data_IF_357404215789
#
_entry.id   IF_357404215789
#
_cell.length_a   1.000
_cell.length_b   1.000
_cell.length_c   1.000
_cell.angle_alpha   90.00
_cell.angle_beta   90.00
_cell.angle_gamma   90.00
#
_symmetry.space_group_name_H-M   'P 1'
#
loop_
_entity.id
_entity.type
_entity.pdbx_description
1 polymer ?
#
# COMPACT_ATOMS: atom_id res chain seq x y z
N UNK A 1 -6.27 6.72 23.83
CA UNK A 1 -5.71 7.61 22.74
C UNK A 1 -5.94 6.66 21.45
N UNK A 2 -6.68 7.96 20.58
CA UNK A 2 -6.19 6.59 18.88
C UNK A 2 -5.49 5.87 18.65
N UNK A 3 -6.18 5.20 17.71
CA UNK A 3 -5.31 3.59 17.65
C UNK A 3 -3.71 4.58 16.36
N UNK A 4 -4.59 5.49 15.88
CA UNK A 4 -3.54 5.79 14.86
C UNK A 4 -1.70 6.16 15.50
N UNK A 5 -2.34 6.74 16.82
CA UNK A 5 -1.30 7.64 17.88
C UNK A 5 -0.47 7.01 18.36
N UNK A 6 -0.92 6.01 19.04
CA UNK A 6 -0.25 4.84 19.79
C UNK A 6 0.72 4.43 18.62
N UNK A 7 0.60 3.80 17.26
CA UNK A 7 1.32 2.81 16.53
C UNK A 7 2.67 3.51 16.15
N UNK A 8 2.27 5.44 15.71
CA UNK A 8 3.29 6.36 15.62
C UNK A 8 4.20 6.79 16.54
N UNK A 9 3.73 6.76 18.21
CA UNK A 9 4.68 6.82 19.00
C UNK A 9 5.56 5.41 19.63
N UNK A 10 5.05 4.73 19.36
CA UNK A 10 5.86 3.47 19.36
C UNK A 10 7.09 3.47 18.08
N UNK A 11 6.90 3.91 17.10
CA UNK A 11 7.78 3.89 16.02
C UNK A 11 8.64 4.87 16.15
N UNK A 12 8.03 6.05 16.53
CA UNK A 12 9.04 7.20 17.27
C UNK A 12 9.88 6.66 17.85
N UNK A 13 9.50 6.04 18.91
CA UNK A 13 10.17 5.80 20.21
C UNK A 13 11.27 4.73 19.81
N UNK A 14 11.54 3.84 18.50
CA UNK A 14 12.11 2.86 18.27
C UNK A 14 13.24 3.39 17.74
N UNK A 15 13.08 4.65 16.39
CA UNK A 15 13.89 5.15 15.99
C UNK A 15 14.54 6.59 16.39
N UNK A 16 14.10 6.36 17.46
CA UNK A 16 14.92 7.84 18.13
C UNK A 16 16.16 6.98 19.07
N UNK A 17 15.46 5.69 19.97
CA UNK A 17 16.15 5.26 20.57
C UNK A 17 17.03 4.08 19.91
N UNK A 18 17.20 4.00 18.67
CA UNK A 18 18.05 3.21 18.16
C UNK A 18 17.74 3.90 16.93
N UNK A 19 19.21 4.95 16.64
CA UNK A 19 19.17 5.05 15.22
C UNK A 19 19.21 4.76 13.50
N UNK A 20 18.20 4.85 12.66
CA UNK A 20 18.19 4.30 11.37
C UNK A 20 19.66 4.01 11.37
N UNK A 21 20.52 3.07 10.96
CA UNK A 21 21.54 2.91 10.13
C UNK A 21 21.81 2.95 8.41
N UNK A 22 22.99 4.15 8.04
CA UNK A 22 22.57 4.39 6.22
C UNK A 22 23.14 2.89 5.89
N UNK A 23 24.01 2.51 5.75
CA UNK A 23 24.07 1.05 5.16
C UNK A 23 22.93 -0.02 5.90
N UNK A 24 22.12 -0.09 5.80
CA UNK A 24 21.38 -1.87 6.00
C UNK A 24 20.69 -1.61 4.96
N UNK A 25 20.04 -2.92 4.67
CA UNK A 25 19.10 -3.12 3.11
C UNK A 25 17.83 -2.93 3.43
N UNK A 26 17.00 -2.66 2.99
CA UNK A 26 15.44 -2.76 3.04
C UNK A 26 15.14 -4.08 3.90
N UNK A 27 15.67 -5.05 4.17
CA UNK A 27 15.07 -5.86 4.86
C UNK A 27 15.94 -6.82 6.35
N UNK A 28 17.43 -6.13 6.15
CA UNK A 28 17.35 -5.56 7.21
C UNK A 28 17.00 -4.66 8.22
N UNK A 29 16.40 -3.53 7.91
CA UNK A 29 15.78 -2.32 8.71
C UNK A 29 14.31 -3.10 9.23
N UNK A 30 13.83 -3.85 8.52
CA UNK A 30 12.40 -4.36 8.94
C UNK A 30 13.05 -5.24 9.78
N UNK A 31 13.74 -6.28 9.74
CA UNK A 31 13.97 -7.34 10.54
C UNK A 31 14.70 -6.63 12.04
N UNK A 32 15.92 -5.51 11.94
CA UNK A 32 16.20 -4.90 13.39
C UNK A 32 14.82 -4.14 13.55
N UNK A 33 14.19 -3.11 13.24
CA UNK A 33 12.69 -2.89 14.23
C UNK A 33 12.23 -3.70 14.71
N UNK A 34 11.96 -4.89 13.84
CA UNK A 34 10.50 -5.67 13.91
C UNK A 34 10.99 -6.12 15.23
N UNK A 35 12.17 -7.03 15.41
CA UNK A 35 13.01 -7.52 16.54
C UNK A 35 13.00 -6.38 18.05
N UNK A 36 13.23 -5.07 17.46
CA UNK A 36 13.04 -4.71 18.94
C UNK A 36 11.79 -4.03 18.95
N UNK A 37 10.96 -4.39 18.15
CA UNK A 37 9.55 -3.85 18.57
C UNK A 37 8.85 -4.97 19.41
N UNK A 38 9.54 -5.96 18.97
CA UNK A 38 8.42 -7.35 19.26
C UNK A 38 9.48 -7.84 21.03
N UNK A 39 10.55 -6.88 21.18
CA UNK A 39 11.48 -7.52 22.61
C UNK A 39 10.97 -6.41 23.62
N UNK A 40 10.63 -5.38 23.13
CA UNK A 40 10.41 -4.35 23.96
C UNK A 40 8.82 -3.78 24.22
N UNK A 41 7.81 -4.61 23.32
CA UNK A 41 6.70 -4.25 23.22
C UNK A 41 5.54 -5.35 23.42
N UNK A 42 4.17 -5.43 24.14
CA UNK A 42 3.78 -5.91 24.23
C UNK A 42 2.63 -6.28 22.76
N UNK A 43 2.50 -7.50 22.62
CA UNK A 43 2.11 -8.03 21.15
C UNK A 43 0.29 -7.59 21.34
N UNK A 44 0.08 -6.96 20.16
CA UNK A 44 -1.61 -6.95 20.00
C UNK A 44 -1.60 -7.11 18.58
N UNK A 45 -2.29 -7.38 17.87
CA UNK A 45 -2.45 -7.75 16.56
C UNK A 45 -2.50 -6.83 15.97
N UNK A 46 -3.70 -5.89 16.34
CA UNK A 46 -4.47 -4.17 15.80
C UNK A 46 -3.11 -3.29 15.75
N UNK A 47 -2.05 -3.49 16.63
CA UNK A 47 -0.84 -2.53 17.01
C UNK A 47 0.47 -3.19 15.78
N UNK A 48 0.59 -4.29 16.13
CA UNK A 48 1.56 -5.10 15.02
C UNK A 48 1.35 -4.94 13.87
N UNK A 49 0.48 -5.08 13.39
CA UNK A 49 -0.03 -4.57 11.72
C UNK A 49 0.20 -3.16 11.62
N UNK A 50 -0.64 -2.31 12.59
CA UNK A 50 0.25 -1.04 12.09
C UNK A 50 1.58 -0.53 12.08
N UNK A 51 2.24 -1.30 12.91
CA UNK A 51 3.99 -0.93 13.36
C UNK A 51 4.63 -1.79 12.03
N UNK A 52 4.21 -2.82 11.75
CA UNK A 52 4.84 -3.40 10.52
C UNK A 52 4.71 -2.97 9.47
N UNK A 53 3.13 -2.19 8.94
CA UNK A 53 2.96 -1.02 7.97
C UNK A 53 3.77 -0.03 7.71
N UNK A 54 3.93 0.67 9.19
CA UNK A 54 4.94 1.94 8.95
C UNK A 54 6.37 1.77 8.80
N UNK A 55 7.18 0.30 9.18
CA UNK A 55 8.19 0.07 9.14
C UNK A 55 8.32 -0.23 7.45
N UNK A 56 7.61 -0.84 6.81
CA UNK A 56 7.68 -0.92 5.42
C UNK A 56 7.32 0.64 4.44
N UNK A 57 6.43 1.61 5.08
CA UNK A 57 6.37 3.07 4.72
C UNK A 57 8.19 3.71 4.73
N UNK A 58 8.77 3.64 6.03
CA UNK A 58 9.96 4.01 6.48
C UNK A 58 11.24 3.43 5.35
N UNK A 59 10.75 2.05 5.27
CA UNK A 59 11.85 1.34 4.47
C UNK A 59 11.70 2.08 3.04
N UNK A 60 10.68 2.30 2.31
CA UNK A 60 10.61 2.56 1.09
C UNK A 60 10.83 4.23 1.20
N UNK A 61 10.64 4.97 1.94
CA UNK A 61 10.80 6.55 1.72
C UNK A 61 12.70 6.96 1.91
N UNK A 62 13.44 5.60 2.68
CA UNK A 62 14.89 5.61 3.50
C UNK A 62 15.35 5.37 1.63
N UNK A 63 14.75 4.38 0.60
CA UNK A 63 15.17 4.07 -0.67
C UNK A 63 14.81 5.46 -1.59
N UNK A 64 14.48 6.40 -1.38
CA UNK A 64 14.09 7.71 -1.84
C UNK A 64 12.98 6.92 -2.59
N UNK A 65 12.06 5.95 -2.55
CA UNK A 65 10.72 5.56 -3.31
C UNK A 65 9.30 6.53 -2.52
N UNK A 66 9.21 7.40 -3.28
CA UNK A 66 8.17 8.81 -2.70
C UNK A 66 7.42 8.83 -4.14
N UNK A 67 5.69 9.38 -3.72
CA UNK A 67 5.32 9.40 -2.25
C UNK A 67 4.50 8.22 -2.05
N UNK A 68 4.58 7.58 -1.17
CA UNK A 68 3.69 6.71 -0.29
C UNK A 68 2.80 7.18 0.19
N UNK A 69 1.58 6.53 -0.41
CA UNK A 69 0.13 6.92 -0.13
C UNK A 69 -0.54 5.90 1.12
N UNK A 70 -1.07 6.04 2.16
CA UNK A 70 -1.26 5.12 3.36
C UNK A 70 -2.89 5.26 3.16
N UNK A 71 -3.13 3.72 3.26
CA UNK A 71 -4.69 3.35 3.90
C UNK A 71 -5.72 4.33 2.67
N UNK A 72 -5.10 4.07 1.64
CA UNK A 72 -5.57 4.58 0.53
C UNK A 72 -6.53 4.39 -0.48
N UNK A 73 -7.47 5.07 -1.25
CA UNK A 73 -8.63 5.10 -1.85
C UNK A 73 -7.73 4.59 -3.43
N UNK A 74 -8.25 3.65 -4.38
CA UNK A 74 -8.10 4.31 -5.52
C UNK A 74 -9.18 4.94 -6.59
N UNK A 75 -8.95 6.03 -7.16
CA UNK A 75 -10.29 6.56 -7.95
C UNK A 75 -10.82 5.56 -8.53
N UNK A 76 -12.44 4.94 -8.75
CA UNK A 76 -12.77 4.01 -9.28
C UNK A 76 -12.79 2.45 -8.94
N UNK A 77 -12.29 2.33 -7.78
CA UNK A 77 -11.99 0.93 -7.69
C UNK A 77 -12.48 1.38 -6.36
N UNK A 78 -13.88 0.37 -5.87
CA UNK A 78 -14.56 0.13 -5.22
C UNK A 78 -14.53 -0.15 -4.11
N UNK A 79 -14.85 0.58 -2.75
CA UNK A 79 -15.09 -0.48 -1.58
C UNK A 79 -13.61 -1.11 -1.01
N UNK A 80 -12.54 -0.43 -1.30
CA UNK A 80 -11.41 -0.96 -0.98
C UNK A 80 -10.26 0.02 -0.93
N UNK A 81 -10.00 -0.91 0.61
CA UNK A 81 -8.63 0.80 1.34
C UNK A 81 -7.53 -0.07 1.22
N UNK A 82 -6.68 0.26 0.80
CA UNK A 82 -5.02 -0.19 0.58
C UNK A 82 -4.14 0.39 1.71
N UNK A 83 -3.64 -0.70 1.73
CA UNK A 83 -2.63 -0.13 2.95
C UNK A 83 -1.50 0.48 2.50
N UNK A 84 -0.55 0.19 1.84
CA UNK A 84 0.07 1.25 0.82
C UNK A 84 -0.22 1.02 -0.83
N UNK A 85 -0.07 2.30 -1.17
CA UNK A 85 0.06 2.87 -2.86
C UNK A 85 1.22 3.50 -2.76
N UNK A 86 1.73 2.97 -4.18
CA UNK A 86 2.58 3.83 -4.90
C UNK A 86 2.19 4.00 -6.30
N UNK A 87 1.74 5.43 -6.78
CA UNK A 87 1.48 5.91 -7.60
C UNK A 87 2.11 5.74 -9.05
N UNK A 88 2.52 5.24 -9.87
CA UNK A 88 2.39 5.56 -11.46
C UNK A 88 0.97 5.55 -12.48
N UNK A 89 1.32 6.25 -13.45
CA UNK A 89 0.09 6.58 -14.07
C UNK A 89 -0.06 5.08 -14.73
N UNK A 90 0.43 4.33 -15.30
CA UNK A 90 0.38 3.42 -16.24
C UNK A 90 0.80 2.49 -15.09
N UNK A 91 1.37 2.16 -14.13
CA UNK A 91 1.45 0.84 -13.78
C UNK A 91 2.19 1.42 -11.89
N UNK A 92 0.46 0.96 -11.21
CA UNK A 92 0.25 1.98 -9.73
C UNK A 92 1.00 0.74 -9.37
N UNK A 93 1.12 0.81 -8.12
CA UNK A 93 1.90 -0.54 -7.29
C UNK A 93 0.58 -0.65 -5.94
N UNK A 94 0.02 -1.64 -5.10
CA UNK A 94 -0.23 -1.78 -4.42
C UNK A 94 0.30 -2.97 -3.30
N UNK A 95 0.83 -2.70 -2.09
CA UNK A 95 1.27 -3.38 -1.16
C UNK A 95 0.08 -3.45 -0.06
N UNK A 96 0.10 -4.85 0.47
CA UNK A 96 -0.79 -5.38 1.66
C UNK A 96 0.23 -6.03 2.32
N UNK A 97 0.04 -5.23 3.85
CA UNK A 97 0.87 -4.99 5.01
C UNK A 97 0.36 -6.44 5.69
N UNK A 98 0.77 -7.79 6.08
CA UNK A 98 0.53 -8.57 6.65
C UNK A 98 1.49 -9.23 7.27
N UNK A 99 1.23 -9.17 9.18
CA UNK A 99 2.54 -9.72 9.55
C UNK A 99 2.35 -11.53 9.88
N UNK A 100 0.96 -11.81 9.62
CA UNK A 100 0.59 -13.37 8.93
C UNK A 100 -0.30 -13.17 8.34
N UNK A 101 -0.69 -14.26 7.11
CA UNK A 101 -1.64 -14.47 6.22
C UNK A 101 -3.13 -14.26 6.54
N UNK A 102 -2.88 -15.96 7.23
CA UNK A 102 -3.77 -17.04 8.13
C UNK A 102 -4.63 -17.05 6.47
N UNK A 103 -6.46 -16.51 6.77
CA UNK A 103 -7.28 -16.41 5.62
C UNK A 103 -7.53 -15.20 5.08
N UNK A 104 -6.25 -14.35 5.61
CA UNK A 104 -6.86 -12.32 5.26
C UNK A 104 -5.83 -12.22 3.66
N UNK A 105 -5.06 -12.94 3.24
CA UNK A 105 -4.74 -13.21 1.73
C UNK A 105 -5.53 -13.58 0.97
N UNK A 106 -6.52 -13.57 1.41
CA UNK A 106 -7.62 -13.77 0.25
C UNK A 106 -8.77 -12.20 0.10
N UNK A 107 -8.68 -11.81 1.38
CA UNK A 107 -9.05 -9.96 1.41
C UNK A 107 -7.90 -9.30 0.43
N UNK A 108 -6.39 -9.47 0.33
CA UNK A 108 -5.65 -9.09 -0.22
C UNK A 108 -5.72 -9.19 -2.00
N UNK A 109 -6.40 -10.57 -1.86
CA UNK A 109 -6.36 -11.13 -3.34
C UNK A 109 -7.65 -10.64 -4.08
N UNK A 110 -8.68 -10.22 -3.15
CA UNK A 110 -9.63 -9.43 -3.98
C UNK A 110 -9.52 -8.41 -4.37
N UNK A 111 -8.53 -7.51 -3.18
CA UNK A 111 -8.14 -5.78 -3.17
C UNK A 111 -7.52 -6.00 -4.58
N UNK A 112 -6.34 -6.87 -4.90
CA UNK A 112 -5.66 -6.91 -6.11
C UNK A 112 -6.34 -6.79 -7.38
N UNK A 113 -7.65 -7.96 -6.85
CA UNK A 113 -8.33 -8.25 -8.37
C UNK A 113 -9.42 -7.05 -8.50
N UNK A 114 -9.85 -6.09 -7.74
CA UNK A 114 -10.67 -5.04 -7.44
C UNK A 114 -9.51 -3.75 -8.38
N UNK A 115 -8.32 -3.77 -7.64
CA UNK A 115 -7.86 -2.36 -8.18
C UNK A 115 -7.17 -3.18 -10.26
N UNK A 116 -6.71 -4.22 -9.93
CA UNK A 116 -6.63 -4.57 -11.45
C UNK A 116 -7.71 -4.69 -12.39
N UNK A 117 -9.16 -4.72 -11.88
CA UNK A 117 -10.18 -4.32 -12.87
C UNK A 117 -10.18 -2.88 -13.74
N UNK A 118 -9.86 -2.27 -12.60
CA UNK A 118 -9.51 -0.62 -12.85
C UNK A 118 -7.97 -0.36 -13.68
N UNK A 119 -7.30 -0.68 -13.35
CA UNK A 119 -5.89 -0.58 -13.17
C UNK A 119 -5.24 -2.04 -14.07
N UNK A 120 -5.55 -2.26 -15.14
CA UNK A 120 -5.19 -3.45 -15.80
C UNK A 120 -3.62 -4.31 -15.56
N UNK A 121 -2.81 -3.25 -15.58
CA UNK A 121 -1.18 -3.36 -15.45
C UNK A 121 -0.71 -3.03 -14.12
N UNK A 122 -1.74 -2.78 -12.86
CA UNK A 122 -1.41 -2.63 -12.01
C UNK A 122 -0.49 -3.70 -11.35
N UNK A 123 0.75 -3.90 -10.09
CA UNK A 123 1.61 -4.54 -9.62
C UNK A 123 1.04 -4.79 -8.37
N UNK A 124 0.05 -5.63 -7.51
CA UNK A 124 -0.34 -5.98 -6.51
C UNK A 124 0.77 -7.16 -5.71
N UNK A 125 0.99 -6.31 -4.22
CA UNK A 125 1.99 -7.96 -3.82
C UNK A 125 1.09 -7.36 -2.17
N UNK A 126 1.83 -8.68 -1.67
CA UNK A 126 1.51 -9.11 0.02
C UNK A 126 2.63 -9.03 0.44
N UNK A 127 3.27 -7.80 1.53
CA UNK A 127 4.22 -7.92 1.69
C UNK A 127 4.25 -8.37 3.26
N UNK A 128 5.22 -9.43 3.70
CA UNK A 128 4.92 -10.13 5.13
C UNK A 128 5.68 -11.05 5.88
N UNK A 129 5.68 -11.20 7.05
CA UNK A 129 7.06 -12.06 7.48
C UNK A 129 6.62 -13.38 8.32
N UNK A 130 5.71 -14.07 7.08
CA UNK A 130 5.17 -15.39 7.59
C UNK A 130 5.77 -16.37 6.42
N UNK A 131 7.09 -16.76 6.56
CA UNK A 131 7.75 -17.73 5.68
C UNK A 131 6.76 -18.77 5.13
N UNK A 132 6.09 -19.68 6.43
CA UNK A 132 5.74 -21.23 6.64
C UNK A 132 4.30 -20.99 5.74
N UNK A 133 3.64 -19.95 5.79
CA UNK A 133 2.21 -19.04 5.20
C UNK A 133 2.58 -19.15 3.68
N UNK A 134 4.14 -18.48 3.28
CA UNK A 134 4.03 -17.90 1.92
C UNK A 134 4.54 -19.22 1.18
N UNK A 135 5.68 -20.20 2.18
CA UNK A 135 5.49 -21.42 1.14
C UNK A 135 4.50 -22.37 1.23
N UNK A 136 3.48 -22.51 1.89
CA UNK A 136 2.41 -23.24 1.77
C UNK A 136 1.57 -22.78 0.51
N UNK A 137 1.87 -21.05 0.50
CA UNK A 137 0.57 -20.70 -0.91
C UNK A 137 1.32 -20.37 -2.30
N UNK A 138 2.74 -20.23 -2.25
CA UNK A 138 3.43 -21.02 -3.24
C UNK A 138 3.17 -21.65 -3.87
N UNK A 139 3.24 -23.41 -3.12
CA UNK A 139 2.97 -24.28 -3.29
C UNK A 139 1.71 -24.85 -4.33
N UNK A 140 0.28 -23.91 -4.09
CA UNK A 140 -0.66 -23.91 -4.76
C UNK A 140 -0.70 -22.62 -5.85
N UNK A 141 -0.01 -22.77 -7.03
CA UNK A 141 0.41 -21.69 -7.93
C UNK A 141 -0.66 -21.42 -8.17
N UNK A 142 -2.40 -22.13 -8.20
CA UNK A 142 -3.49 -21.40 -9.05
C UNK A 142 -4.28 -20.86 -7.43
N UNK A 143 -3.74 -20.67 -6.42
CA UNK A 143 -4.64 -20.05 -5.03
C UNK A 143 -5.06 -18.62 -4.77
N UNK A 144 -4.49 -17.30 -6.08
CA UNK A 144 -4.73 -16.41 -5.80
C UNK A 144 -4.69 -16.10 -7.14
N UNK A 145 -5.50 -14.75 -7.56
CA UNK A 145 -5.86 -14.24 -8.97
C UNK A 145 -4.95 -12.69 -9.05
N UNK A 146 -5.39 -12.07 -8.38
CA UNK A 146 -4.97 -10.10 -8.23
C UNK A 146 -3.84 -10.74 -7.96
N UNK A 147 -2.95 -11.05 -6.85
CA UNK A 147 -1.75 -11.08 -5.85
C UNK A 147 -0.77 -11.54 -7.32
N UNK A 148 0.17 -10.52 -7.29
CA UNK A 148 1.21 -10.30 -7.88
C UNK A 148 2.69 -11.48 -7.40
N UNK A 149 2.81 -11.24 -6.16
CA UNK A 149 3.95 -12.27 -4.98
C UNK A 149 3.51 -12.16 -3.68
N UNK A 150 3.67 -13.01 -2.98
CA UNK A 150 3.85 -12.96 -1.96
C UNK A 150 5.48 -12.26 -1.30
N UNK A 151 6.03 -11.51 -0.89
CA UNK A 151 7.08 -11.14 -0.58
C UNK A 151 7.32 -11.15 1.32
N UNK A 152 8.67 -12.03 1.43
CA UNK A 152 8.91 -11.97 2.94
C UNK A 152 9.66 -10.33 3.20
N UNK A 153 9.36 -9.87 4.14
CA UNK A 153 9.64 -8.75 4.22
C UNK A 153 11.63 -8.22 5.23
N UNK A 154 11.60 -9.40 5.97
CA UNK A 154 13.03 -9.54 6.44
C UNK A 154 14.00 -10.83 5.45
N UNK A 155 14.05 -10.94 4.31
CA UNK A 155 14.59 -11.93 3.58
C UNK A 155 15.09 -10.98 2.45
N UNK A 156 16.19 -11.45 1.80
CA UNK A 156 16.62 -11.02 0.22
C UNK A 156 15.38 -10.49 -0.38
N UNK A 157 14.16 -11.74 -0.19
CA UNK A 157 12.77 -10.92 -1.52
C UNK A 157 12.77 -9.58 -1.00
N UNK A 158 12.56 -9.40 -0.54
CA UNK A 158 12.16 -7.81 0.08
C UNK A 158 12.75 -6.66 -0.44
N UNK A 159 14.57 -7.15 -0.44
CA UNK A 159 15.22 -6.01 -1.19
C UNK A 159 15.19 -6.06 -2.89
N UNK A 160 14.70 -7.18 -2.97
CA UNK A 160 14.53 -7.53 -4.66
C UNK A 160 13.56 -6.46 -5.46
N UNK A 161 12.08 -6.83 -4.26
CA UNK A 161 10.90 -5.65 -4.25
C UNK A 161 11.61 -4.20 -4.55
N UNK A 162 11.74 -3.75 -3.37
CA UNK A 162 12.66 -2.99 -3.21
C UNK A 162 13.25 -2.25 -4.72
N UNK A 163 14.24 -3.24 -5.14
CA UNK A 163 15.15 -2.53 -6.75
C UNK A 163 14.31 -2.76 -7.79
N UNK A 164 13.16 -3.55 -7.62
CA UNK A 164 11.94 -3.43 -8.89
C UNK A 164 11.40 -2.11 -8.78
N UNK A 165 10.74 -1.71 -7.57
CA UNK A 165 10.06 -0.59 -7.18
C UNK A 165 10.64 0.40 -7.69
N UNK A 166 12.53 0.67 -7.28
CA UNK A 166 13.21 1.73 -8.04
C UNK A 166 12.88 2.16 -9.51
N UNK A 167 13.29 0.92 -10.23
CA UNK A 167 12.90 1.16 -11.57
C UNK A 167 12.03 1.77 -12.39
N UNK A 168 10.64 1.95 -11.41
CA UNK A 168 9.64 2.09 -11.78
C UNK A 168 9.32 3.76 -11.05
N UNK A 169 9.02 4.84 -12.12
CA UNK A 169 9.30 6.18 -11.63
C UNK A 169 7.71 6.40 -10.81
N UNK A 170 8.14 6.96 -9.67
CA UNK A 170 6.32 7.22 -8.90
C UNK A 170 6.35 8.51 -8.69
N UNK A 171 5.55 8.93 -8.99
CA UNK A 171 4.90 10.40 -8.98
C UNK A 171 3.58 10.91 -7.80
N UNK A 172 3.38 11.87 -8.02
CA UNK A 172 2.05 12.16 -7.57
C UNK A 172 0.90 11.80 -7.75
N UNK A 173 0.00 11.67 -7.39
CA UNK A 173 -1.53 11.19 -8.58
C UNK A 173 -2.01 12.38 -8.89
N UNK A 174 -2.28 12.29 -10.46
CA UNK A 174 -3.57 13.03 -11.13
C UNK A 174 -4.95 13.50 -10.52
N UNK A 175 -5.08 14.65 -10.85
CA UNK A 175 -6.69 14.74 -9.91
C UNK A 175 -7.29 14.37 -11.91
N UNK A 176 -8.40 13.49 -11.28
CA UNK A 176 -9.08 13.04 -12.48
C UNK A 176 -10.45 13.99 -12.41
N UNK A 177 -10.44 14.87 -14.21
CA UNK A 177 -11.37 15.13 -14.21
C UNK A 177 -12.42 13.75 -15.01
N UNK A 178 -13.86 13.83 -14.27
CA UNK A 178 -14.83 12.78 -14.35
C UNK A 178 -15.37 12.83 -15.80
N UNK A 179 -15.87 14.22 -16.05
CA UNK A 179 -16.62 14.64 -17.50
C UNK A 179 -15.49 15.27 -18.70
N UNK A 180 -14.84 14.57 -18.97
CA UNK A 180 -13.75 15.27 -20.45
C UNK A 180 -14.70 16.53 -21.39
N UNK A 181 -15.83 16.41 -21.73
CA UNK A 181 -16.18 17.11 -22.39
C UNK A 181 -17.36 18.12 -21.75
N UNK A 182 -17.38 18.89 -20.66
CA UNK A 182 -18.16 19.55 -20.25
C UNK A 182 -18.63 21.17 -20.93
N UNK A 183 -18.04 21.31 -21.93
CA UNK A 183 -18.42 22.58 -22.85
C UNK A 183 -19.48 22.42 -23.03
N UNK A 184 -20.67 21.53 -23.39
CA UNK A 184 -21.93 21.22 -23.65
C UNK A 184 -22.93 20.57 -22.51
N UNK A 185 -23.25 21.74 -21.88
CA UNK A 185 -24.62 21.24 -21.08
C UNK A 185 -25.72 22.12 -20.68
N UNK A 186 -26.45 21.95 -20.12
CA UNK A 186 -27.78 22.83 -19.69
C UNK A 186 -27.61 22.95 -18.43
N UNK A 187 -27.49 23.99 -17.88
CA UNK A 187 -28.29 24.44 -16.26
C UNK A 187 -29.24 24.88 -16.22
N UNK A 188 -29.94 25.52 -15.57
CA UNK A 188 -31.65 26.74 -15.50
C UNK A 188 -31.14 27.70 -16.21
N UNK A 189 -29.89 28.77 -15.89
CA UNK A 189 -29.84 29.74 -16.57
C UNK A 189 -29.31 30.09 -17.54
N UNK A 190 -28.55 28.79 -18.41
CA UNK A 190 -28.55 28.52 -19.66
C UNK A 190 -29.87 28.21 -20.54
N UNK A 191 -30.43 27.63 -20.11
CA UNK A 191 -31.93 27.14 -20.37
C UNK A 191 -32.73 28.11 -20.88
N UNK A 192 -32.74 28.75 -19.47
CA UNK A 192 -34.20 29.70 -19.63
C UNK A 192 -33.49 30.99 -20.58
N UNK A 193 -32.37 31.41 -20.51
CA UNK A 193 -31.49 32.32 -21.69
C UNK A 193 -32.12 32.04 -23.04
N UNK A 194 -31.77 30.77 -23.47
CA UNK A 194 -31.37 30.37 -24.42
C UNK A 194 -33.01 30.22 -24.78
N UNK A 195 -34.11 29.97 -24.23
CA UNK A 195 -35.28 29.75 -25.03
C UNK A 195 -36.12 30.55 -24.44
N UNK A 196 -35.93 32.12 -23.36
CA UNK A 196 -36.28 32.69 -23.21
C UNK A 196 -37.75 32.13 -22.24
N UNK A 197 -37.73 31.32 -21.17
CA UNK A 197 -38.74 30.72 -20.51
C UNK A 197 -38.25 30.91 -18.92
N UNK A 198 -38.89 30.16 -18.32
CA UNK A 198 -38.89 30.32 -16.52
C UNK A 198 -39.05 29.00 -16.46
N UNK A 199 -38.17 28.15 -15.71
CA UNK A 199 -37.94 26.83 -15.45
C UNK A 199 -37.94 26.63 -13.76
#
# INVERSE_FOLDING_TARGET
>A
MAKGTKVTDIVKLMVHKYPINQKWKPNELISFYWNVYTSEFESNNSVNGGVFEQLLVLALLREKISPVYVQAELAFVPNVILDIVLYNRKTPITISAKTTLRERWKQADLEAMATKYVHREALCYVVTLSENEVLARRKEENSYMGINDFVLAHTDEFNQLVEKLKQIQITESESIKIIQSDHKFYDKDSVEKLYQIEI
#
